data_IF_960790119869
#
_entry.id   IF_960790119869
#
_cell.length_a   1.000
_cell.length_b   1.000
_cell.length_c   1.000
_cell.angle_alpha   90.00
_cell.angle_beta   90.00
_cell.angle_gamma   90.00
#
_symmetry.space_group_name_H-M   'P 1'
#
loop_
_entity.id
_entity.type
_entity.pdbx_description
1 polymer ?
#
# COMPACT_ATOMS: atom_id res chain seq x y z
N UNK A 1 20.70 -8.81 22.87
CA UNK A 1 20.01 -7.61 22.69
C UNK A 1 18.93 -7.84 22.26
N UNK A 2 17.80 -7.72 22.89
CA UNK A 2 16.64 -7.43 22.91
C UNK A 2 16.05 -6.70 21.48
N UNK A 3 15.35 -7.45 20.72
CA UNK A 3 14.43 -6.91 19.46
C UNK A 3 13.93 -6.21 20.14
N UNK A 4 13.40 -5.54 20.01
CA UNK A 4 11.53 -4.73 20.12
C UNK A 4 10.90 -4.46 18.98
N UNK A 5 9.86 -5.51 18.85
CA UNK A 5 9.02 -5.20 17.41
C UNK A 5 7.80 -4.19 17.40
N UNK A 6 7.86 -3.18 16.11
CA UNK A 6 6.93 -2.45 16.31
C UNK A 6 6.03 -2.47 14.71
N UNK A 7 4.33 -3.07 15.11
CA UNK A 7 3.31 -3.70 14.41
C UNK A 7 2.42 -2.28 13.80
N UNK A 8 2.28 -2.17 12.59
CA UNK A 8 1.87 -1.14 11.67
C UNK A 8 0.51 -1.74 11.09
N UNK A 9 -0.61 -1.79 11.30
CA UNK A 9 -1.73 -1.88 10.42
C UNK A 9 -2.22 -1.22 9.71
N UNK A 10 -2.63 -1.52 8.57
CA UNK A 10 -3.63 -0.29 7.49
C UNK A 10 -4.16 -0.97 7.14
N UNK A 11 -5.40 -0.74 5.95
CA UNK A 11 -6.54 -1.07 4.96
C UNK A 11 -6.04 -0.51 4.47
N UNK A 12 -6.36 -0.86 2.61
CA UNK A 12 -6.62 0.25 1.21
C UNK A 12 -7.86 -0.29 0.67
N UNK A 13 -8.69 0.79 0.33
CA UNK A 13 -10.32 0.71 -0.19
C UNK A 13 -9.43 1.37 -1.72
N UNK A 14 -9.91 0.48 -2.28
CA UNK A 14 -10.33 0.74 -3.98
C UNK A 14 -11.46 0.75 -4.53
N UNK A 15 -11.85 1.88 -4.65
CA UNK A 15 -13.19 2.04 -5.50
C UNK A 15 -13.01 2.31 -7.20
N UNK A 16 -13.77 1.66 -7.74
CA UNK A 16 -14.40 2.23 -9.20
C UNK A 16 -15.59 2.89 -9.36
N UNK A 17 -15.01 4.12 -10.04
CA UNK A 17 -16.07 5.36 -9.85
C UNK A 17 -16.28 5.34 -11.84
N UNK A 18 -16.96 4.45 -12.14
CA UNK A 18 -17.21 4.69 -13.59
C UNK A 18 -18.30 3.74 -14.00
N UNK A 19 -19.05 3.21 -15.36
CA UNK A 19 -20.57 2.52 -15.19
C UNK A 19 -20.24 1.26 -14.94
N UNK A 20 -21.05 1.08 -14.27
CA UNK A 20 -21.00 -0.72 -14.27
C UNK A 20 -20.82 -1.47 -15.14
N UNK A 21 -21.20 -1.05 -16.61
CA UNK A 21 -20.87 -2.41 -17.29
C UNK A 21 -19.75 -2.40 -17.75
N UNK A 22 -18.99 -1.32 -17.25
CA UNK A 22 -17.42 -1.14 -18.23
C UNK A 22 -16.80 -1.79 -17.44
N UNK A 23 -15.42 -2.28 -17.54
CA UNK A 23 -14.48 -2.89 -16.71
C UNK A 23 -12.59 -2.28 -16.93
N UNK A 24 -12.20 -1.95 -15.97
CA UNK A 24 -10.91 -1.59 -15.50
C UNK A 24 -9.76 -3.05 -15.96
N UNK A 25 -8.89 -2.83 -16.40
CA UNK A 25 -7.98 -3.66 -16.40
C UNK A 25 -6.33 -3.17 -15.95
N UNK A 26 -5.44 -4.26 -15.84
CA UNK A 26 -4.20 -4.12 -15.71
C UNK A 26 -3.86 -2.80 -14.32
N UNK A 27 -4.39 -3.70 -13.07
CA UNK A 27 -5.08 -2.70 -12.25
C UNK A 27 -3.49 -2.93 -11.36
N UNK A 28 -2.74 -2.33 -11.11
CA UNK A 28 -1.81 -1.91 -9.64
C UNK A 28 -1.55 -1.00 -9.21
N UNK A 29 -1.75 -1.22 -7.61
CA UNK A 29 -1.41 -0.42 -6.59
C UNK A 29 -0.38 -0.50 -6.30
N UNK A 30 0.35 0.19 -5.60
CA UNK A 30 2.05 0.57 -5.31
C UNK A 30 1.74 0.88 -3.87
N UNK A 31 1.94 0.53 -2.97
CA UNK A 31 1.67 0.70 -1.42
C UNK A 31 2.99 1.05 -0.60
N UNK A 32 3.59 2.11 -0.01
CA UNK A 32 5.40 1.87 -0.24
C UNK A 32 5.45 1.63 1.33
N UNK A 33 6.16 0.65 1.81
CA UNK A 33 6.87 0.63 3.08
C UNK A 33 7.67 0.84 3.26
N UNK A 34 7.78 0.90 5.45
CA UNK A 34 8.90 1.36 5.77
C UNK A 34 10.30 0.50 5.03
N UNK A 35 11.90 1.14 5.38
CA UNK A 35 12.88 0.33 5.15
C UNK A 35 13.42 -0.75 6.21
N UNK A 36 12.37 -0.66 7.23
CA UNK A 36 12.66 -1.05 8.78
C UNK A 36 11.63 -2.40 8.59
N UNK A 37 11.16 -2.15 7.60
CA UNK A 37 10.25 -3.73 7.63
C UNK A 37 10.55 -5.15 7.41
N UNK A 38 9.92 -5.59 8.51
CA UNK A 38 10.51 -7.43 8.77
C UNK A 38 9.54 -8.38 7.86
N UNK A 39 8.49 -7.74 8.72
CA UNK A 39 7.39 -9.28 8.18
C UNK A 39 6.09 -8.32 7.60
N UNK A 40 5.58 -9.06 6.34
CA UNK A 40 4.53 -8.59 6.05
C UNK A 40 3.47 -9.16 5.92
N UNK A 41 2.21 -9.31 6.52
CA UNK A 41 0.57 -10.07 6.07
C UNK A 41 -0.13 -9.57 5.78
N UNK A 42 -0.37 -9.90 4.29
CA UNK A 42 -1.88 -9.59 3.72
C UNK A 42 -2.47 -10.33 3.22
N UNK A 43 -3.50 -9.74 3.39
CA UNK A 43 -5.34 -10.10 3.78
C UNK A 43 -6.43 -9.64 2.01
N UNK A 44 -5.87 -10.27 1.33
CA UNK A 44 -6.82 -9.72 -0.28
C UNK A 44 -8.27 -10.97 -0.36
N UNK A 45 -9.35 -10.16 -0.72
CA UNK A 45 -9.82 -11.23 -1.36
C UNK A 45 -10.33 -11.30 -2.88
N UNK A 46 -9.66 -10.09 -3.71
CA UNK A 46 -9.58 -10.12 -5.18
C UNK A 46 -8.16 -9.59 -5.28
N UNK A 47 -7.59 -10.18 -6.32
CA UNK A 47 -6.38 -9.79 -7.16
C UNK A 47 -5.18 -10.76 -6.49
N UNK A 48 -3.84 -10.52 -6.43
CA UNK A 48 -3.07 -10.71 -5.66
C UNK A 48 -1.86 -9.67 -5.06
N UNK A 49 -1.80 -9.74 -3.79
CA UNK A 49 -0.62 -8.79 -3.35
C UNK A 49 0.61 -9.23 -2.97
N UNK A 50 1.27 -9.06 -2.74
CA UNK A 50 3.04 -9.17 -2.65
C UNK A 50 4.22 -8.21 -2.45
N UNK A 51 4.73 -8.19 -1.15
CA UNK A 51 5.45 -7.54 -0.67
C UNK A 51 6.95 -7.94 -1.52
N UNK A 52 7.49 -6.57 -2.21
CA UNK A 52 8.49 -6.45 -2.99
C UNK A 52 9.49 -5.49 -2.08
N UNK A 53 10.58 -6.79 -1.21
CA UNK A 53 11.51 -5.54 -0.44
C UNK A 53 12.64 -4.70 -0.81
N UNK A 54 12.93 -5.43 -2.55
CA UNK A 54 13.77 -4.20 -3.26
C UNK A 54 13.37 -2.72 -3.40
N UNK A 55 11.84 -2.88 -3.94
CA UNK A 55 11.23 -2.08 -4.25
C UNK A 55 10.77 -1.17 -2.98
N UNK A 56 11.09 -1.63 -1.90
CA UNK A 56 10.10 -1.05 -0.50
C UNK A 56 9.05 -1.00 -0.46
N UNK A 57 7.85 -1.76 -1.44
CA UNK A 57 6.47 -1.21 -1.52
C UNK A 57 5.56 -3.04 -1.60
N UNK A 58 4.26 -2.85 -0.94
CA UNK A 58 4.12 -3.58 -1.42
C UNK A 58 2.60 -3.72 -2.76
N UNK A 59 3.14 -4.73 -3.84
CA UNK A 59 2.14 -4.49 -5.42
C UNK A 59 0.81 -5.06 -5.00
N UNK A 60 -0.10 -4.65 -5.07
CA UNK A 60 -1.40 -5.35 -4.87
C UNK A 60 -1.77 -5.52 -6.45
N UNK A 61 -2.04 -6.64 -7.54
CA UNK A 61 -2.17 -6.37 -8.94
C UNK A 61 -4.29 -7.22 -8.75
N UNK A 62 -4.37 -6.57 -9.42
CA UNK A 62 -5.89 -7.10 -10.35
C UNK A 62 -5.88 -7.48 -11.77
N UNK A 63 -6.55 -8.75 -11.88
CA UNK A 63 -6.21 -8.77 -13.54
C UNK A 63 -7.89 -7.67 -14.17
N UNK A 64 -8.73 -7.63 -13.40
CA UNK A 64 -9.56 -6.81 -14.04
C UNK A 64 -10.44 -6.09 -12.82
N UNK A 65 -11.27 -4.89 -13.09
CA UNK A 65 -12.28 -4.52 -12.23
C UNK A 65 -13.69 -4.02 -12.44
N UNK A 66 -15.03 -4.27 -12.35
CA UNK A 66 -15.89 -4.19 -13.10
C UNK A 66 -15.88 -2.52 -12.34
N UNK A 67 -17.16 -1.28 -13.31
CA UNK A 67 -17.15 -0.14 -12.68
C UNK A 67 -17.98 -0.45 -11.25
N UNK A 68 -18.37 0.54 -10.67
CA UNK A 68 -19.24 0.76 -9.47
C UNK A 68 -18.67 -0.66 -8.35
N UNK A 69 -18.19 -0.79 -7.89
CA UNK A 69 -17.41 -1.81 -7.50
C UNK A 69 -16.44 -1.44 -6.36
N UNK A 70 -16.16 -1.74 -4.75
CA UNK A 70 -15.05 -1.58 -4.05
C UNK A 70 -14.17 -2.89 -4.14
N UNK A 71 -12.74 -2.50 -3.49
CA UNK A 71 -12.06 -3.62 -3.11
C UNK A 71 -11.04 -3.31 -1.83
N UNK A 72 -10.91 -4.08 -1.15
CA UNK A 72 -10.30 -3.92 0.17
C UNK A 72 -8.90 -4.94 0.33
N UNK A 73 -7.87 -4.42 0.76
CA UNK A 73 -6.43 -4.79 1.16
C UNK A 73 -6.15 -4.93 2.47
N UNK A 74 -5.88 -5.50 3.59
CA UNK A 74 -6.10 -5.52 4.97
C UNK A 74 -4.52 -5.94 4.59
N UNK A 75 -3.67 -5.25 5.72
CA UNK A 75 -2.26 -4.95 5.46
C UNK A 75 -1.48 -4.36 7.28
N UNK A 76 -0.91 -6.04 7.51
CA UNK A 76 -0.10 -6.23 8.93
C UNK A 76 1.34 -5.79 8.76
N UNK A 77 2.17 -4.96 9.04
CA UNK A 77 3.12 -4.53 8.62
C UNK A 77 4.20 -4.88 10.47
N UNK A 78 5.47 -6.13 10.57
CA UNK A 78 6.12 -5.70 11.68
C UNK A 78 7.54 -4.93 11.17
N UNK A 79 7.94 -4.07 11.75
CA UNK A 79 8.79 -3.33 11.66
C UNK A 79 10.01 -4.02 12.60
N UNK A 80 11.16 -4.32 12.73
CA UNK A 80 12.36 -4.32 13.49
C UNK A 80 12.91 -2.53 14.00
N UNK A 81 13.09 -2.45 15.54
CA UNK A 81 13.79 -2.13 16.31
C UNK A 81 15.41 -1.67 15.65
N UNK A 82 15.78 -1.35 14.18
CA UNK A 82 16.69 -0.90 14.02
C UNK A 82 16.95 0.39 14.90
N UNK A 83 17.31 0.60 15.90
CA UNK A 83 17.91 1.37 16.97
C UNK A 83 18.00 3.07 16.52
N UNK A 84 16.91 3.44 16.15
CA UNK A 84 16.02 4.65 16.00
C UNK A 84 16.11 4.72 17.62
N UNK A 85 16.75 5.49 18.34
CA UNK A 85 16.83 5.64 19.75
C UNK A 85 15.25 5.57 20.31
N UNK A 86 14.83 4.85 21.44
CA UNK A 86 13.83 5.55 22.47
C UNK A 86 13.17 6.06 22.18
N UNK A 87 12.63 6.34 22.43
CA UNK A 87 10.83 6.68 23.13
C UNK A 87 11.00 7.52 24.14
N UNK A 88 11.70 8.21 24.46
CA UNK A 88 12.08 9.28 25.27
C UNK A 88 12.83 10.67 25.12
N UNK A 89 12.18 11.44 25.53
CA UNK A 89 12.68 13.17 25.69
C UNK A 89 13.56 13.71 24.95
N UNK A 90 13.31 14.88 24.47
CA UNK A 90 14.29 16.04 24.92
C UNK A 90 15.64 15.91 23.64
N UNK A 91 15.35 16.03 22.15
CA UNK A 91 16.16 17.23 21.61
C UNK A 91 15.39 17.23 20.55
N UNK A 92 15.53 18.33 19.77
CA UNK A 92 15.39 19.27 18.02
C UNK A 92 16.03 18.75 17.62
N UNK A 93 17.05 17.98 17.04
CA UNK A 93 17.71 17.46 16.18
C UNK A 93 17.58 16.28 14.84
N UNK A 94 16.77 16.49 14.06
CA UNK A 94 16.84 15.45 12.88
C UNK A 94 16.63 14.02 12.98
N UNK A 95 15.96 13.94 13.68
CA UNK A 95 15.22 12.21 13.49
C UNK A 95 14.30 12.10 12.30
N UNK A 96 15.03 11.33 11.45
CA UNK A 96 14.47 11.05 10.34
C UNK A 96 13.10 9.97 10.14
N UNK A 97 11.74 10.97 10.53
CA UNK A 97 10.70 10.87 10.38
C UNK A 97 10.35 9.87 9.27
N UNK A 98 9.68 8.53 9.18
CA UNK A 98 9.75 8.50 7.81
C UNK A 98 8.19 8.23 7.04
N UNK A 99 8.52 9.44 5.89
CA UNK A 99 7.79 10.53 5.57
C UNK A 99 7.46 9.45 4.51
N UNK A 100 5.70 9.19 5.15
CA UNK A 100 4.98 8.08 4.29
C UNK A 100 4.75 8.41 2.73
N UNK A 101 5.40 7.93 1.81
CA UNK A 101 5.29 8.06 0.33
C UNK A 101 3.87 8.18 0.01
N UNK A 102 2.87 8.80 -0.92
CA UNK A 102 1.30 8.34 -1.64
C UNK A 102 1.83 7.22 -1.88
N UNK A 103 0.56 6.45 -1.61
CA UNK A 103 -0.09 5.64 -2.62
C UNK A 103 0.02 5.49 -3.99
N UNK A 104 0.75 5.03 -5.11
CA UNK A 104 0.13 5.13 -6.40
C UNK A 104 -0.55 3.89 -6.82
N UNK A 105 -1.42 3.90 -8.34
CA UNK A 105 -1.87 3.16 -8.80
C UNK A 105 -1.85 2.99 -10.84
N UNK A 106 -1.38 2.54 -10.83
CA UNK A 106 -1.71 1.88 -12.82
C UNK A 106 -3.13 1.50 -12.97
N UNK A 107 -3.59 1.77 -14.26
CA UNK A 107 -4.56 0.89 -14.66
C UNK A 107 -5.17 1.19 -15.74
N UNK A 108 -5.50 0.69 -16.47
CA UNK A 108 -6.43 0.91 -18.26
C UNK A 108 -7.78 0.78 -18.16
N UNK A 109 -8.57 1.44 -18.09
CA UNK A 109 -10.14 1.82 -18.88
C UNK A 109 -10.24 2.15 -20.22
N UNK A 110 -11.49 1.34 -20.96
CA UNK A 110 -11.62 1.76 -22.00
C UNK A 110 -12.46 2.92 -21.90
N UNK A 111 -12.22 4.12 -22.20
CA UNK A 111 -13.34 5.26 -22.19
C UNK A 111 -12.14 6.48 -21.94
N UNK A 112 -11.88 7.38 -22.22
CA UNK A 112 -11.50 8.68 -22.57
C UNK A 112 -11.66 9.17 -21.22
N UNK A 113 -10.75 9.67 -19.98
CA UNK A 113 -11.03 9.93 -18.91
C UNK A 113 -11.12 11.66 -18.56
N UNK A 114 -10.86 12.34 -19.85
CA UNK A 114 -11.31 14.00 -20.43
C UNK A 114 -12.62 13.98 -20.67
N UNK A 115 -13.53 12.81 -20.90
CA UNK A 115 -15.13 13.44 -21.33
C UNK A 115 -15.20 13.56 -22.34
N UNK A 116 -14.04 13.47 -23.70
CA UNK A 116 -14.10 14.00 -24.85
C UNK A 116 -14.68 12.35 -25.23
N UNK A 117 -15.71 12.87 -26.54
CA UNK A 117 -16.55 12.00 -27.21
C UNK A 117 -15.69 12.11 -28.53
#
# INVERSE_FOLDING_TARGET
RELRYSTIDFQVIIKSNYKPAIMGEKIEIRIPTPKNTCRVQLVCLKGKAKHKSSDNAIIWKLKHMMGMKEYQLDASIELTSASTSLSSITDRTYTTKWTRQPISMSFQVPFTASGFK
#
